data_IF_667953630299
#
_entry.id   IF_667953630299
#
_cell.length_a   1.000
_cell.length_b   1.000
_cell.length_c   1.000
_cell.angle_alpha   90.00
_cell.angle_beta   90.00
_cell.angle_gamma   90.00
#
_symmetry.space_group_name_H-M   'P 1'
#
loop_
_entity.id
_entity.type
_entity.pdbx_description
1 polymer ?
#
# COMPACT_ATOMS: atom_id res chain seq x y z
N UNK A 1 -2.33 -3.93 13.33
CA UNK A 1 -1.26 -5.55 13.40
C UNK A 1 -0.10 -4.99 12.61
N UNK A 2 1.31 -5.21 12.99
CA UNK A 2 2.79 -5.70 12.30
C UNK A 2 2.50 -6.68 11.41
N UNK A 3 2.83 -6.80 10.19
CA UNK A 3 2.65 -7.93 9.32
C UNK A 3 4.26 -8.66 9.73
N UNK A 4 4.02 -10.34 9.34
CA UNK A 4 5.59 -10.89 9.62
C UNK A 4 6.24 -10.64 7.88
N UNK A 5 7.27 -11.60 8.46
CA UNK A 5 8.11 -11.33 7.19
C UNK A 5 7.33 -12.19 5.58
N UNK A 6 7.55 -11.65 4.57
CA UNK A 6 6.90 -12.38 3.18
C UNK A 6 5.09 -12.08 3.27
N UNK A 7 4.69 -11.40 4.97
CA UNK A 7 2.90 -11.16 4.72
C UNK A 7 2.76 -9.67 3.72
N UNK A 8 1.87 -9.80 3.11
CA UNK A 8 1.49 -7.96 2.55
C UNK A 8 0.96 -7.68 3.85
N UNK A 9 1.22 -6.38 3.70
CA UNK A 9 1.02 -4.92 4.34
C UNK A 9 0.54 -3.71 4.14
N UNK A 10 -0.24 -2.98 4.98
CA UNK A 10 0.14 -1.28 4.62
C UNK A 10 1.14 -0.85 4.64
N UNK A 11 2.15 -0.03 3.97
CA UNK A 11 3.44 0.69 4.11
C UNK A 11 3.04 2.13 5.31
N UNK A 12 3.22 2.14 6.91
CA UNK A 12 3.28 3.22 7.86
C UNK A 12 4.63 3.80 7.92
N UNK A 13 4.76 5.12 7.58
CA UNK A 13 6.02 6.09 7.22
C UNK A 13 6.04 6.78 8.85
N UNK A 14 7.23 7.32 8.88
CA UNK A 14 7.26 8.28 9.75
C UNK A 14 9.14 9.02 9.34
N UNK A 15 9.04 9.68 8.98
CA UNK A 15 10.24 10.87 8.29
C UNK A 15 10.01 12.61 8.25
N UNK A 16 11.14 12.93 8.55
CA UNK A 16 10.95 14.59 8.37
C UNK A 16 10.27 14.76 6.89
N UNK A 17 9.84 14.07 6.46
CA UNK A 17 10.05 14.72 4.80
C UNK A 17 8.11 14.07 5.03
N UNK A 18 7.21 13.65 5.80
CA UNK A 18 6.31 13.10 6.10
C UNK A 18 5.17 14.59 6.11
N UNK A 19 3.99 15.12 5.10
CA UNK A 19 3.47 16.00 5.32
C UNK A 19 2.52 16.34 6.45
N UNK A 20 2.20 17.59 6.66
CA UNK A 20 1.76 17.84 8.33
C UNK A 20 0.20 17.69 8.44
N UNK A 21 -0.71 17.05 7.16
CA UNK A 21 -1.87 17.23 6.75
C UNK A 21 -1.98 17.35 5.33
N UNK A 22 -3.72 17.22 5.13
CA UNK A 22 -4.24 17.97 4.25
C UNK A 22 -4.23 19.10 4.54
N UNK A 23 -4.23 19.97 3.33
CA UNK A 23 -4.89 21.27 3.58
C UNK A 23 -6.74 21.69 3.21
N UNK A 24 -7.11 22.18 4.28
CA UNK A 24 -8.52 22.48 4.68
C UNK A 24 -8.87 21.01 4.92
N UNK A 25 -8.54 19.91 4.76
CA UNK A 25 -9.27 18.90 5.11
C UNK A 25 -8.61 18.35 6.53
N UNK A 26 -9.22 18.92 7.77
CA UNK A 26 -8.79 18.20 9.11
C UNK A 26 -9.15 16.67 9.18
N UNK A 27 -10.41 16.16 8.76
CA UNK A 27 -10.72 14.63 8.87
C UNK A 27 -9.61 14.19 7.88
N UNK A 28 -9.54 14.35 7.07
CA UNK A 28 -8.41 13.47 6.07
C UNK A 28 -6.97 13.29 6.96
N UNK A 29 -7.07 14.61 7.54
CA UNK A 29 -5.62 14.74 7.93
C UNK A 29 -5.51 13.80 9.02
N UNK A 30 -6.62 13.65 9.73
CA UNK A 30 -6.53 13.18 10.98
C UNK A 30 -6.96 11.32 10.71
N UNK A 31 -7.31 10.92 9.58
CA UNK A 31 -7.32 9.48 8.92
C UNK A 31 -6.07 8.75 8.25
N UNK A 32 -5.15 10.40 7.91
CA UNK A 32 -3.93 9.59 7.41
C UNK A 32 -2.64 9.22 8.51
N UNK A 33 -3.41 9.55 9.92
CA UNK A 33 -2.35 9.35 10.93
C UNK A 33 -2.70 8.41 11.63
N UNK A 34 -1.73 7.23 12.47
CA UNK A 34 -2.28 6.56 13.70
C UNK A 34 -2.02 7.32 15.25
N UNK A 35 -2.50 7.04 16.14
CA UNK A 35 -2.20 7.43 17.40
C UNK A 35 -1.04 7.86 18.04
N UNK A 36 -0.23 7.19 17.13
CA UNK A 36 1.24 7.10 17.26
C UNK A 36 1.99 7.86 16.29
N UNK A 37 1.25 8.81 15.53
CA UNK A 37 2.02 9.64 14.34
C UNK A 37 2.43 8.88 12.99
N UNK A 38 2.03 7.32 13.16
CA UNK A 38 2.42 6.95 11.65
C UNK A 38 1.56 7.37 10.50
N UNK A 39 2.49 7.83 9.58
CA UNK A 39 1.38 8.07 8.36
C UNK A 39 0.99 6.70 7.43
N UNK A 40 -0.27 6.50 7.17
CA UNK A 40 -0.96 5.84 6.22
C UNK A 40 -0.88 5.95 4.81
N UNK A 41 0.43 5.19 4.25
CA UNK A 41 0.70 5.49 2.56
C UNK A 41 -0.75 4.89 1.91
N UNK A 42 -1.74 4.54 2.48
CA UNK A 42 -2.42 3.20 1.61
C UNK A 42 -1.56 2.27 0.45
N UNK A 43 -0.41 2.54 0.02
CA UNK A 43 0.40 0.97 -0.16
C UNK A 43 0.60 -0.05 0.41
N UNK A 44 0.20 -1.31 -0.79
CA UNK A 44 0.44 -2.19 0.28
C UNK A 44 1.62 -2.66 -0.13
N UNK A 45 2.35 -3.46 0.94
CA UNK A 45 3.42 -3.99 0.51
C UNK A 45 4.07 -5.22 1.51
N UNK A 46 4.92 -6.15 0.34
CA UNK A 46 5.89 -7.30 1.39
C UNK A 46 6.87 -6.93 1.42
N UNK A 47 8.01 -7.50 2.67
CA UNK A 47 8.82 -7.65 2.69
C UNK A 47 9.37 -8.88 2.74
N UNK A 48 11.44 -9.05 1.74
CA UNK A 48 11.41 -10.42 1.60
C UNK A 48 12.49 -10.77 2.60
N UNK A 49 13.21 -11.85 2.70
CA UNK A 49 13.78 -12.42 3.35
C UNK A 49 15.81 -11.39 3.39
N UNK A 50 15.22 -10.78 2.32
CA UNK A 50 16.88 -10.47 2.43
C UNK A 50 16.38 -8.52 2.87
N UNK A 51 15.57 -8.38 3.25
CA UNK A 51 14.71 -7.26 3.55
C UNK A 51 14.76 -6.15 2.61
N UNK A 52 14.41 -6.49 1.14
CA UNK A 52 13.48 -5.95 0.53
C UNK A 52 12.14 -5.84 0.49
N UNK A 53 11.58 -3.99 0.32
CA UNK A 53 10.33 -4.23 0.07
C UNK A 53 9.89 -3.88 -1.59
N UNK A 54 8.70 -5.00 -1.42
CA UNK A 54 8.29 -4.71 -3.00
C UNK A 54 6.76 -4.37 -2.83
N UNK A 55 6.05 -3.45 -3.37
CA UNK A 55 5.22 -2.93 -3.65
C UNK A 55 4.02 -3.76 -4.61
N UNK A 56 3.03 -4.05 -3.90
CA UNK A 56 2.40 -5.45 -4.67
C UNK A 56 0.51 -4.23 -4.73
N UNK A 57 0.24 -3.59 -4.42
CA UNK A 57 -0.84 -2.87 -4.31
C UNK A 57 -1.12 -1.41 -4.36
N UNK A 58 -2.48 -0.58 -4.27
CA UNK A 58 -3.00 -0.03 -3.41
C UNK A 58 -4.35 -0.56 -2.54
N UNK A 59 -4.42 -0.20 -1.27
CA UNK A 59 -5.42 -0.29 -0.74
C UNK A 59 -6.86 -0.40 -0.77
N UNK A 60 -7.25 0.71 -1.57
CA UNK A 60 -7.97 1.22 -1.94
C UNK A 60 -8.33 0.61 -3.42
N UNK A 61 -7.28 0.22 -4.23
CA UNK A 61 -7.86 -0.09 -5.47
C UNK A 61 -7.70 -1.73 -5.90
N UNK A 62 -7.49 -2.69 -4.58
CA UNK A 62 -7.58 -3.69 -4.70
C UNK A 62 -9.17 -5.03 -5.06
N UNK A 63 -9.17 -5.59 -5.82
CA UNK A 63 -10.25 -5.76 -6.32
C UNK A 63 -10.41 -7.14 -5.77
N UNK A 64 -11.56 -7.61 -5.28
CA UNK A 64 -11.94 -8.86 -4.56
C UNK A 64 -13.15 -9.46 -5.74
N UNK A 65 -12.64 -10.63 -5.74
CA UNK A 65 -13.87 -11.07 -7.13
C UNK A 65 -13.65 -13.12 -6.35
N UNK A 66 -14.87 -14.13 -6.55
CA UNK A 66 -14.62 -14.69 -6.15
C UNK A 66 -13.96 -15.28 -5.13
N UNK A 67 -14.25 -14.73 -4.14
CA UNK A 67 -13.39 -14.48 -2.70
C UNK A 67 -11.80 -14.34 -2.67
N UNK A 68 -11.38 -14.11 -3.63
CA UNK A 68 -9.99 -13.86 -3.83
C UNK A 68 -9.28 -12.71 -4.02
N UNK A 69 -8.51 -12.39 -3.84
CA UNK A 69 -7.56 -10.96 -3.70
C UNK A 69 -6.98 -10.92 -5.36
N UNK A 70 -7.31 -9.68 -6.11
CA UNK A 70 -6.63 -9.61 -7.55
C UNK A 70 -6.20 -8.46 -7.50
N UNK A 71 -4.85 -8.36 -6.91
CA UNK A 71 -4.15 -7.23 -7.60
C UNK A 71 -4.27 -6.40 -8.83
N UNK A 72 -4.50 -5.10 -8.81
CA UNK A 72 -4.26 -4.55 -10.04
C UNK A 72 -2.71 -4.53 -10.98
N UNK A 73 -1.09 -4.36 -10.42
CA UNK A 73 -0.35 -4.56 -10.94
C UNK A 73 -0.21 -5.76 -11.77
N UNK A 74 -0.15 -7.37 -10.89
CA UNK A 74 0.14 -8.66 -11.47
C UNK A 74 -0.90 -8.60 -12.61
N UNK A 75 -2.39 -8.23 -12.97
CA UNK A 75 -2.93 -7.70 -14.36
C UNK A 75 -2.37 -7.00 -14.82
N UNK A 76 -1.71 -5.85 -14.46
CA UNK A 76 -1.45 -5.11 -15.68
C UNK A 76 0.35 -5.56 -16.06
N UNK A 77 1.00 -5.95 -15.02
CA UNK A 77 1.98 -7.06 -15.58
C UNK A 77 1.98 -8.09 -16.67
N UNK A 78 0.35 -8.95 -16.10
CA UNK A 78 0.45 -10.03 -17.23
C UNK A 78 -0.30 -9.73 -18.73
N UNK A 79 -0.85 -8.12 -18.82
CA UNK A 79 -1.38 -7.38 -19.99
C UNK A 79 -0.18 -6.99 -20.95
N UNK A 80 0.82 -6.20 -20.10
CA UNK A 80 2.22 -5.70 -20.12
C UNK A 80 3.15 -6.65 -20.99
N UNK A 81 3.28 -8.04 -20.80
CA UNK A 81 3.91 -9.05 -21.10
C UNK A 81 2.91 -9.38 -22.35
N UNK A 82 1.95 -8.95 -23.01
CA UNK A 82 1.49 -9.58 -24.18
C UNK A 82 1.45 -8.68 -25.75
N UNK A 83 1.82 -9.21 -26.41
CA UNK A 83 2.76 -8.80 -27.87
C UNK A 83 2.10 -7.77 -28.46
N UNK A 84 0.78 -7.47 -28.39
CA UNK A 84 -0.19 -6.41 -29.05
C UNK A 84 -1.12 -5.50 -27.97
N UNK A 85 -0.86 -5.49 -26.73
CA UNK A 85 -1.14 -4.73 -25.67
C UNK A 85 0.10 -3.47 -25.66
#
# INVERSE_FOLDING_TARGET
>A
RRCGAGEVGEIHMRSPAVMQGYLDNPQASAEAFDAQGWYRTGDLARVDEDGFLFIVDRLRDMIITGGENVYSKEVEDALGAHPDV
#
